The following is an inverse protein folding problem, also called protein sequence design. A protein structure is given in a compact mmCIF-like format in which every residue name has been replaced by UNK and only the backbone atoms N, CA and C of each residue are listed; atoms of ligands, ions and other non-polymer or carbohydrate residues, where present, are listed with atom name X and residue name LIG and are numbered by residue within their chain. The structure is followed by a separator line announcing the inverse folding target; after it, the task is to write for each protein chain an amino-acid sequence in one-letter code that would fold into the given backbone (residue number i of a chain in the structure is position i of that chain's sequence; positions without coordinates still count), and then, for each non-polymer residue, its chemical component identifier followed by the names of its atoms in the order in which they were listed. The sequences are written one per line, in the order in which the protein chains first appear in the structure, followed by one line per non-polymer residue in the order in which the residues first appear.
data_IF_405946654896
#
_entry.id   IF_405946654896
#
_cell.length_a   1.000
_cell.length_b   1.000
_cell.length_c   1.000
_cell.angle_alpha   90.00
_cell.angle_beta   90.00
_cell.angle_gamma   90.00
#
_symmetry.space_group_name_H-M   'P 1'
#
loop_
_entity.id
_entity.type
_entity.pdbx_description
1 polymer ?
#
# COMPACT_ATOMS: atom_id res chain seq x y z
N UNK A 1 -15.36 2.99 -7.97
CA UNK A 1 -13.92 3.07 -7.02
C UNK A 1 -14.15 1.74 -5.71
N UNK A 2 -13.20 1.28 -5.40
CA UNK A 2 -13.02 0.47 -4.05
C UNK A 2 -12.71 1.22 -3.07
N UNK A 3 -12.46 0.76 -1.87
CA UNK A 3 -12.01 1.40 -0.57
C UNK A 3 -10.71 1.70 -0.85
N UNK A 4 -10.28 0.18 -1.12
CA UNK A 4 -8.20 0.12 -1.48
C UNK A 4 -8.00 1.32 -2.45
N UNK A 5 -9.06 1.45 -3.68
CA UNK A 5 -8.45 2.36 -4.41
C UNK A 5 -8.72 3.97 -3.93
N UNK A 6 -9.52 4.55 -3.08
CA UNK A 6 -9.35 5.69 -2.45
C UNK A 6 -8.19 5.95 -1.46
N UNK A 7 -7.74 4.91 -0.95
CA UNK A 7 -6.17 4.89 0.20
C UNK A 7 -5.21 4.51 -0.88
N UNK A 8 -5.30 4.02 -2.10
CA UNK A 8 -3.99 4.37 -3.22
C UNK A 8 -3.82 6.10 -3.22
N UNK A 9 -4.98 6.50 -3.90
CA UNK A 9 -5.14 7.93 -4.38
C UNK A 9 -4.36 8.83 -3.50
N UNK A 10 -4.85 8.85 -1.79
CA UNK A 10 -4.53 9.22 -0.99
C UNK A 10 -2.80 8.55 -0.80
N UNK A 11 -2.50 7.83 -0.84
CA UNK A 11 -1.09 7.62 -0.79
C UNK A 11 -0.13 8.25 -1.98
N UNK A 12 -0.62 8.40 -3.21
CA UNK A 12 -0.40 8.97 -4.60
C UNK A 12 -0.31 10.34 -4.06
N UNK A 13 -1.37 11.46 -3.16
CA UNK A 13 -1.40 12.47 -3.24
C UNK A 13 -0.46 12.89 -2.16
N UNK A 14 -0.66 12.13 -1.07
CA UNK A 14 0.70 12.38 -0.03
C UNK A 14 2.55 12.47 -0.59
N UNK A 15 2.41 11.52 -1.58
CA UNK A 15 3.58 11.50 -2.40
C UNK A 15 4.36 13.02 -2.94
N UNK A 16 2.82 13.42 -3.86
CA UNK A 16 3.10 14.60 -4.37
C UNK A 16 3.40 15.53 -3.84
N UNK A 17 2.53 15.73 -2.77
CA UNK A 17 2.75 16.43 -1.43
C UNK A 17 4.28 16.84 -0.46
N UNK A 18 4.88 15.29 -0.71
CA UNK A 18 5.82 15.36 -0.38
C UNK A 18 7.18 16.16 -1.17
N UNK A 19 7.17 15.32 -2.63
CA UNK A 19 7.56 16.19 -3.49
C UNK A 19 7.72 17.57 -3.52
N UNK A 20 6.43 18.34 -3.04
CA UNK A 20 6.59 19.71 -3.34
C UNK A 20 6.90 20.31 -2.02
N UNK A 21 7.31 19.38 -0.79
CA UNK A 21 7.60 20.42 0.61
C UNK A 21 8.68 20.96 0.43
N UNK A 22 8.87 22.18 1.03
CA UNK A 22 9.93 22.30 1.79
C UNK A 22 10.66 22.40 2.89
N UNK A 23 11.47 20.79 2.26
CA UNK A 23 12.83 20.90 4.29
C UNK A 23 12.02 19.42 4.10
N UNK A 24 13.32 19.01 5.11
CA UNK A 24 13.66 17.26 5.70
C UNK A 24 11.67 16.92 6.27
N UNK A 25 11.80 17.39 7.11
CA UNK A 25 10.71 17.44 8.37
C UNK A 25 9.10 17.34 7.49
N UNK A 26 8.90 17.95 6.32
CA UNK A 26 7.88 17.72 5.82
C UNK A 26 7.33 17.41 4.89
N UNK A 27 8.63 16.92 4.04
CA UNK A 27 8.75 15.24 3.11
C UNK A 27 8.68 14.22 4.25
N UNK A 28 9.72 14.08 5.23
CA UNK A 28 9.29 12.84 5.55
C UNK A 28 7.79 12.55 6.16
N UNK A 29 6.97 13.63 6.77
CA UNK A 29 5.70 13.35 7.11
C UNK A 29 4.90 13.16 6.32
N UNK A 30 4.64 13.54 5.01
CA UNK A 30 4.12 13.27 4.07
C UNK A 30 3.98 12.01 3.05
N UNK A 31 5.83 11.45 3.55
CA UNK A 31 6.00 10.03 2.97
C UNK A 31 5.71 8.63 4.09
N UNK A 32 5.50 9.58 5.03
CA UNK A 32 5.03 8.53 6.61
C UNK A 32 3.14 8.38 6.04
N UNK A 33 2.82 9.21 5.94
CA UNK A 33 1.50 9.43 5.49
C UNK A 33 0.86 8.71 4.10
N UNK A 34 1.35 8.34 3.03
CA UNK A 34 1.83 7.95 2.00
C UNK A 34 1.83 6.32 2.41
N UNK A 35 2.89 5.89 2.67
CA UNK A 35 3.06 4.41 3.62
C UNK A 35 2.01 4.13 4.07
N UNK A 36 1.19 5.19 5.04
CA UNK A 36 0.52 4.55 6.61
C UNK A 36 -1.14 4.29 5.11
N UNK A 37 -1.27 4.43 4.22
CA UNK A 37 -2.54 5.34 3.04
C UNK A 37 -2.47 4.01 2.41
N UNK A 38 -1.08 3.44 1.80
CA UNK A 38 -0.70 1.78 1.26
C UNK A 38 -1.04 0.78 1.82
N UNK A 39 -0.49 0.80 3.13
CA UNK A 39 -1.08 0.17 4.13
C UNK A 39 -2.69 -0.61 4.50
N UNK A 40 -3.06 0.49 4.57
CA UNK A 40 -4.25 0.54 4.92
C UNK A 40 -4.98 -0.38 3.25
N UNK A 41 -4.85 0.25 2.35
CA UNK A 41 -4.92 -0.07 0.86
C UNK A 41 -4.51 -1.67 0.77
N UNK A 42 -3.84 -2.33 1.04
CA UNK A 42 -3.31 -3.51 1.50
C UNK A 42 -4.16 -4.60 1.82
N UNK A 43 -4.35 -4.13 3.58
CA UNK A 43 -5.38 -4.43 4.55
C UNK A 43 -6.54 -4.56 4.14
N UNK A 44 -7.24 -3.08 2.92
CA UNK A 44 -8.86 -3.73 2.61
C UNK A 44 -8.51 -4.45 1.45
N UNK A 45 -7.88 -4.69 0.52
CA UNK A 45 -7.98 -5.87 -0.13
C UNK A 45 -7.74 -7.55 0.09
N UNK A 46 -7.27 -7.34 1.29
CA UNK A 46 -6.91 -8.49 2.28
C UNK A 46 -8.51 -9.12 2.93
N UNK A 47 -8.88 -7.85 3.13
CA UNK A 47 -10.22 -7.83 4.35
C UNK A 47 -11.49 -8.42 2.98
N UNK A 48 -11.20 -7.52 2.21
CA UNK A 48 -12.27 -8.06 0.82
C UNK A 48 -12.38 -9.07 0.26
N UNK A 49 -10.63 -10.18 0.30
CA UNK A 49 -10.54 -11.60 -0.24
C UNK A 49 -10.16 -11.15 -1.73
N UNK A 50 -9.46 -9.77 -1.79
CA UNK A 50 -8.66 -9.84 -3.27
C UNK A 50 -7.45 -10.17 -3.46
N UNK A 51 -6.70 -10.34 -1.80
CA UNK A 51 -5.18 -10.67 -1.85
C UNK A 51 -5.34 -12.62 -0.75
N UNK A 52 -5.28 -13.89 -1.51
CA UNK A 52 -5.30 -14.03 -0.75
C UNK A 52 -4.79 -14.74 0.67
N UNK A 53 -4.89 -14.99 1.86
CA UNK A 53 -4.13 -14.85 2.87
C UNK A 53 -2.74 -15.40 3.22
N UNK A 54 -2.48 -16.38 2.23
CA UNK A 54 -1.05 -17.08 2.14
C UNK A 54 -1.00 -17.13 0.65
N UNK A 55 0.76 -16.31 0.21
CA UNK A 55 1.17 -16.79 -0.92
C UNK A 55 1.05 -18.46 -1.00
N UNK A 56 0.81 -19.26 -1.76
CA UNK A 56 0.63 -20.45 -2.35
C UNK A 56 2.32 -20.77 -1.66
N UNK A 57 2.51 -21.41 -0.65
CA UNK A 57 3.04 -22.69 0.16
C UNK A 57 3.04 -23.55 -0.66
N UNK A 58 2.93 -23.93 -2.30
CA UNK A 58 2.99 -24.61 -3.03
C UNK A 58 3.76 -25.68 -2.81
N UNK A 59 4.30 -26.82 -1.97
CA UNK A 59 5.13 -27.41 -2.15
C UNK A 59 5.62 -27.88 -3.40
N UNK A 60 6.79 -27.49 -3.43
CA UNK A 60 7.93 -28.12 -4.73
C UNK A 60 7.63 -29.38 -5.70
N UNK A 61 6.92 -29.16 -6.63
CA UNK A 61 6.40 -30.69 -7.12
C UNK A 61 7.60 -31.64 -7.08
N UNK A 62 7.54 -32.56 -6.50
CA UNK A 62 8.23 -33.47 -6.52
C UNK A 62 8.03 -34.06 -8.18
N UNK A 63 9.56 -33.89 -9.10
CA UNK A 63 9.53 -34.81 -10.30
C UNK A 63 9.69 -36.08 -9.76
N UNK A 64 8.59 -36.82 -10.16
CA UNK A 64 8.31 -38.21 -10.25
C UNK A 64 9.47 -38.64 -11.64
#
# INVERSE_FOLDING_TARGET
MKQSDIFRDNAENCLQLAERAEGQPAHKRYSRMADAWTALANEQDWLDGEVPPVADLAPPKRKV
#
